data_IF_690493721992
#
_entry.id   IF_690493721992
#
_cell.length_a   1.000
_cell.length_b   1.000
_cell.length_c   1.000
_cell.angle_alpha   90.00
_cell.angle_beta   90.00
_cell.angle_gamma   90.00
#
_symmetry.space_group_name_H-M   'P 1'
#
loop_
_entity.id
_entity.type
_entity.pdbx_description
1 polymer ?
#
# COMPACT_ATOMS: atom_id res chain seq x y z
N UNK A 1 -37.60 -3.47 6.34
CA UNK A 1 -36.48 -4.63 6.98
C UNK A 1 -35.29 -4.88 5.54
N UNK A 2 -36.13 -4.70 4.51
CA UNK A 2 -35.29 -5.01 3.57
C UNK A 2 -34.29 -3.57 2.57
N UNK A 3 -34.57 -2.38 2.69
CA UNK A 3 -34.00 -1.21 2.44
C UNK A 3 -33.05 -1.10 3.54
N UNK A 4 -33.10 -1.35 4.68
CA UNK A 4 -31.72 -1.01 5.13
C UNK A 4 -30.72 -2.12 4.97
N UNK A 5 -30.76 -3.00 5.03
CA UNK A 5 -30.12 -4.22 4.72
C UNK A 5 -29.15 -3.88 3.16
N UNK A 6 -29.82 -3.78 2.49
CA UNK A 6 -29.65 -3.31 1.21
C UNK A 6 -28.07 -1.75 1.16
N UNK A 7 -28.80 -0.90 2.12
CA UNK A 7 -28.30 0.42 2.33
C UNK A 7 -26.63 0.38 3.02
N UNK A 8 -27.09 -0.99 4.31
CA UNK A 8 -25.77 -1.11 4.73
C UNK A 8 -24.85 -1.62 4.00
N UNK A 9 -25.08 -2.80 3.16
CA UNK A 9 -24.23 -3.87 2.26
C UNK A 9 -23.70 -2.43 1.47
N UNK A 10 -24.66 -1.53 0.65
CA UNK A 10 -23.84 -0.47 -0.25
C UNK A 10 -22.83 0.43 0.45
N UNK A 11 -23.02 0.73 1.62
CA UNK A 11 -22.09 1.43 2.46
C UNK A 11 -20.74 0.71 2.93
N UNK A 12 -20.78 -0.67 3.26
CA UNK A 12 -19.87 -1.40 3.39
C UNK A 12 -18.61 -1.22 2.11
N UNK A 13 -19.65 -2.03 1.31
CA UNK A 13 -18.99 -2.06 -0.35
C UNK A 13 -18.02 -0.30 -0.18
N UNK A 14 -18.72 0.47 -0.47
CA UNK A 14 -18.13 2.04 -0.62
C UNK A 14 -16.95 2.80 0.11
N UNK A 15 -17.05 2.03 1.64
CA UNK A 15 -15.49 1.98 2.06
C UNK A 15 -14.93 1.09 1.84
N UNK A 16 -14.84 0.14 1.66
CA UNK A 16 -13.86 -1.51 0.69
C UNK A 16 -13.24 -0.21 -0.29
N UNK A 17 -13.98 0.30 -1.96
CA UNK A 17 -13.01 0.79 -2.15
C UNK A 17 -12.61 2.07 -1.93
N UNK A 18 -12.40 2.94 -0.76
CA UNK A 18 -11.56 3.44 -0.22
C UNK A 18 -10.70 2.79 0.31
N UNK A 19 -10.75 2.03 1.26
CA UNK A 19 -9.51 1.73 1.50
C UNK A 19 -8.57 0.75 0.79
N UNK A 20 -9.16 0.33 -0.62
CA UNK A 20 -8.10 -0.21 -1.54
C UNK A 20 -8.03 0.59 -2.54
N UNK A 21 -8.08 1.98 -2.50
CA UNK A 21 -7.82 3.14 -3.42
C UNK A 21 -6.44 3.66 -2.10
N UNK A 22 -6.92 3.54 -0.96
CA UNK A 22 -5.67 4.46 -0.30
C UNK A 22 -4.82 3.34 0.34
N UNK A 23 -5.08 1.93 0.08
CA UNK A 23 -3.68 0.96 -0.07
C UNK A 23 -3.11 1.46 -1.07
N UNK A 24 -3.65 1.08 -2.64
CA UNK A 24 -3.01 1.70 -3.83
C UNK A 24 -1.83 2.88 -3.53
N UNK A 25 -2.16 3.67 -2.99
CA UNK A 25 -1.18 5.23 -2.89
C UNK A 25 -0.56 4.78 -1.98
N UNK A 26 -0.79 4.16 -0.72
CA UNK A 26 0.13 3.45 0.30
C UNK A 26 1.19 2.71 -0.42
N UNK A 27 0.83 2.07 -1.32
CA UNK A 27 1.61 1.30 -1.73
C UNK A 27 2.86 2.05 -2.82
N UNK A 28 2.16 3.06 -3.55
CA UNK A 28 3.01 3.60 -4.45
C UNK A 28 3.83 4.75 -3.68
N UNK A 29 3.72 5.26 -2.44
CA UNK A 29 4.10 5.90 -1.65
C UNK A 29 5.61 5.45 -1.05
N UNK A 30 5.26 4.19 -0.34
CA UNK A 30 6.34 3.34 -0.09
C UNK A 30 7.61 2.93 -1.39
N UNK A 31 6.96 2.74 -2.17
CA UNK A 31 8.24 2.64 -3.48
C UNK A 31 8.90 4.08 -3.69
N UNK A 32 8.27 5.31 -3.56
CA UNK A 32 8.82 7.03 -3.96
C UNK A 32 9.60 6.86 -2.97
N UNK A 33 8.98 6.71 -1.75
CA UNK A 33 10.22 6.59 -0.17
C UNK A 33 11.29 5.85 -0.30
N UNK A 34 11.07 4.64 -0.43
CA UNK A 34 12.27 3.46 -0.62
C UNK A 34 13.50 4.48 -1.60
N UNK A 35 12.87 4.35 -2.49
CA UNK A 35 13.72 5.44 -3.85
C UNK A 35 14.56 6.30 -3.56
N UNK A 36 13.85 7.63 -2.66
CA UNK A 36 14.31 8.65 -2.40
C UNK A 36 15.75 8.47 -0.48
N UNK A 37 15.23 7.28 0.04
CA UNK A 37 15.82 7.17 0.30
C UNK A 37 17.32 6.75 0.26
N UNK A 38 17.45 6.01 -0.27
CA UNK A 38 18.26 4.92 -1.61
C UNK A 38 18.86 5.95 -1.51
N UNK A 39 18.51 7.20 -2.47
CA UNK A 39 19.34 8.41 -3.21
C UNK A 39 19.69 9.58 -2.40
N UNK A 40 19.16 9.59 -1.10
CA UNK A 40 20.31 10.27 -0.02
C UNK A 40 21.21 9.19 0.57
N UNK A 41 20.85 7.84 1.30
CA UNK A 41 21.94 7.15 1.82
C UNK A 41 22.20 6.17 0.95
N UNK A 42 22.89 5.85 -0.41
CA UNK A 42 23.48 4.64 -0.89
C UNK A 42 24.08 3.60 0.01
N UNK A 43 25.07 3.83 0.79
CA UNK A 43 25.61 3.38 1.69
C UNK A 43 24.93 2.12 2.80
N UNK A 44 23.75 2.70 3.23
CA UNK A 44 23.42 2.32 4.02
C UNK A 44 22.96 0.63 3.41
N UNK A 45 22.35 0.65 2.42
CA UNK A 45 22.00 -0.96 1.09
C UNK A 45 22.54 -1.81 0.93
N UNK A 46 24.25 -1.37 0.91
CA UNK A 46 25.30 -1.65 0.39
C UNK A 46 25.50 -3.37 0.48
N UNK A 47 24.95 -3.85 1.84
CA UNK A 47 24.76 -5.67 1.96
C UNK A 47 23.16 -5.48 1.58
N UNK A 48 22.27 -4.79 1.29
CA UNK A 48 21.04 -5.20 0.56
C UNK A 48 20.66 -5.24 -0.45
N UNK A 49 22.06 -4.25 -1.06
CA UNK A 49 22.27 -3.92 -2.54
C UNK A 49 22.21 -5.05 -3.59
N UNK A 50 22.74 -6.20 -3.12
CA UNK A 50 22.86 -6.91 -4.30
C UNK A 50 21.30 -7.72 -4.40
N UNK A 51 20.63 -7.90 -3.58
CA UNK A 51 19.49 -8.56 -3.64
C UNK A 51 18.26 -7.30 -3.96
N UNK A 52 18.46 -6.06 -4.00
CA UNK A 52 17.31 -4.83 -3.72
C UNK A 52 18.08 -4.48 -5.32
N UNK A 53 19.48 -4.23 -6.35
CA UNK A 53 19.99 -3.93 -7.03
C UNK A 53 18.61 -3.69 -8.06
N UNK A 54 18.14 -5.16 -8.29
CA UNK A 54 17.19 -5.53 -9.16
C UNK A 54 15.56 -4.78 -8.94
N UNK A 55 15.55 -4.64 -7.81
CA UNK A 55 14.26 -4.01 -7.34
C UNK A 55 14.29 -2.59 -7.94
N UNK A 56 15.29 -1.80 -7.45
CA UNK A 56 15.96 -0.42 -7.42
C UNK A 56 16.04 0.19 -8.21
N UNK A 57 16.50 -0.90 -9.52
CA UNK A 57 17.22 -0.38 -10.77
C UNK A 57 16.07 -1.07 -11.89
N UNK A 58 16.08 -2.12 -11.47
CA UNK A 58 15.18 -3.00 -12.67
C UNK A 58 13.49 -2.53 -12.85
N UNK A 59 13.17 -2.23 -13.93
CA UNK A 59 11.37 -1.99 -14.78
C UNK A 59 10.64 -3.60 -13.85
N UNK A 60 10.83 -4.50 -13.86
CA UNK A 60 10.52 -5.61 -13.68
C UNK A 60 9.64 -5.11 -12.22
N UNK A 61 10.34 -4.86 -10.94
CA UNK A 61 9.68 -4.57 -9.98
C UNK A 61 9.03 -3.58 -9.69
N UNK A 62 9.17 -2.58 -10.44
CA UNK A 62 8.19 -1.68 -10.59
C UNK A 62 6.95 -2.06 -11.33
N UNK A 63 7.35 -3.01 -12.68
CA UNK A 63 5.90 -2.87 -12.97
C UNK A 63 5.08 -4.31 -12.14
N UNK A 64 5.75 -4.77 -11.31
CA UNK A 64 4.83 -5.60 -10.09
C UNK A 64 4.47 -5.12 -9.13
N UNK A 65 5.25 -3.80 -8.63
CA UNK A 65 4.31 -2.95 -7.64
C UNK A 65 3.20 -2.11 -8.11
N UNK A 66 3.37 -1.87 -9.14
CA UNK A 66 2.30 -0.99 -9.80
C UNK A 66 1.21 -1.73 -10.56
N UNK A 67 1.47 -1.99 -11.65
CA UNK A 67 0.65 -2.57 -12.26
C UNK A 67 -0.30 -4.11 -11.64
N UNK A 68 0.72 -5.06 -11.03
CA UNK A 68 0.20 -6.36 -10.72
C UNK A 68 -0.21 -6.18 -9.08
N UNK A 69 -0.10 -5.01 -8.28
CA UNK A 69 -1.06 -4.30 -7.08
C UNK A 69 -1.98 -3.87 -7.72
N UNK A 70 -2.02 -2.98 -8.98
CA UNK A 70 -3.13 -2.30 -9.04
C UNK A 70 -4.45 -3.75 -9.63
N UNK A 71 -3.87 -4.22 -10.77
CA UNK A 71 -5.02 -5.69 -11.07
C UNK A 71 -5.43 -6.61 -9.87
N UNK A 72 -4.52 -6.80 -8.61
CA UNK A 72 -4.72 -7.27 -7.20
C UNK A 72 -5.97 -7.05 -6.78
N UNK A 73 -5.58 -5.50 -6.13
CA UNK A 73 -6.60 -4.28 -5.89
C UNK A 73 -7.68 -4.25 -6.52
N UNK A 74 -8.02 -4.21 -7.62
CA UNK A 74 -9.60 -4.00 -8.34
C UNK A 74 -9.79 -5.78 -8.52
N UNK A 75 -9.20 -6.38 -8.77
CA UNK A 75 -10.08 -8.06 -8.55
C UNK A 75 -11.17 -8.31 -7.43
N UNK A 76 -10.08 -7.51 -6.27
CA UNK A 76 -10.75 -7.76 -4.91
C UNK A 76 -11.41 -6.48 -5.11
N UNK A 77 -11.93 -5.27 -5.10
CA UNK A 77 -13.26 -4.59 -5.18
C UNK A 77 -14.08 -5.14 -6.08
N UNK A 78 -13.82 -5.44 -7.38
CA UNK A 78 -15.03 -6.47 -8.06
C UNK A 78 -15.49 -8.08 -7.53
N UNK A 79 -14.67 -8.14 -7.08
CA UNK A 79 -15.03 -10.17 -6.33
C UNK A 79 -16.01 -9.90 -5.08
N UNK A 80 -15.93 -8.43 -4.68
CA UNK A 80 -16.60 -8.37 -3.03
C UNK A 80 -17.89 -7.77 -3.61
N UNK A 81 -17.72 -7.29 -4.85
CA UNK A 81 -19.70 -6.73 -5.77
C UNK A 81 -20.34 -7.89 -5.47
N UNK A 82 -20.20 -9.45 -5.17
CA UNK A 82 -20.86 -10.52 -5.50
C UNK A 82 -20.88 -11.22 -4.28
N UNK A 83 -20.26 -10.70 -3.10
CA UNK A 83 -20.22 -11.29 -1.79
C UNK A 83 -21.34 -10.84 -0.77
N UNK A 84 -21.48 -12.24 -0.30
CA UNK A 84 -22.16 -11.69 0.90
C UNK A 84 -21.58 -10.56 2.17
N UNK A 85 -22.83 -10.13 3.31
CA UNK A 85 -22.47 -9.64 4.12
C UNK A 85 -21.66 -10.03 4.89
N UNK A 86 -21.46 -11.19 5.55
CA UNK A 86 -20.45 -11.89 6.32
C UNK A 86 -18.85 -11.63 5.34
N UNK A 87 -18.78 -11.67 4.22
CA UNK A 87 -17.88 -12.33 3.83
C UNK A 87 -16.96 -10.23 2.81
N UNK A 88 -18.14 -9.45 3.06
CA UNK A 88 -18.07 -8.32 2.62
C UNK A 88 -17.19 -7.56 4.04
N UNK A 89 -17.88 -7.75 5.37
CA UNK A 89 -17.08 -7.66 6.40
C UNK A 89 -15.61 -7.97 6.75
N UNK A 90 -15.31 -9.17 6.29
CA UNK A 90 -14.04 -9.56 6.76
C UNK A 90 -12.99 -9.27 5.66
N UNK A 91 -13.41 -8.42 4.03
CA UNK A 91 -12.73 -8.07 3.27
C UNK A 91 -12.83 -6.29 3.75
N UNK A 92 -13.41 -5.39 4.42
CA UNK A 92 -12.99 -4.49 5.49
C UNK A 92 -12.21 -4.93 6.25
N UNK A 93 -12.64 -5.71 7.34
CA UNK A 93 -11.32 -6.07 8.47
C UNK A 93 -9.68 -6.01 7.88
N UNK A 94 -9.73 -6.81 6.64
CA UNK A 94 -8.07 -7.03 5.99
C UNK A 94 -8.47 -5.93 5.22
N UNK A 95 -8.46 -5.13 4.91
CA UNK A 95 -8.43 -3.73 4.18
C UNK A 95 -7.93 -2.44 4.92
N UNK A 96 -8.75 -2.72 6.28
CA UNK A 96 -8.37 -2.11 7.69
C UNK A 96 -6.84 -2.44 8.05
N UNK A 97 -6.75 -3.40 8.38
CA UNK A 97 -5.47 -4.26 8.78
C UNK A 97 -3.89 -3.75 8.13
N UNK A 98 -4.12 -4.00 6.52
CA UNK A 98 -3.73 -3.70 5.38
C UNK A 98 -3.30 -2.24 5.56
N UNK A 99 -4.11 -1.11 5.52
CA UNK A 99 -3.88 0.07 5.21
C UNK A 99 -2.89 0.49 6.40
N UNK A 100 -3.86 -0.23 7.96
CA UNK A 100 -2.72 0.26 9.49
C UNK A 100 -1.20 -0.08 9.13
N UNK A 101 -1.54 -1.13 8.39
CA UNK A 101 0.04 -1.55 8.07
C UNK A 101 1.21 -0.52 7.37
N UNK A 102 0.44 -0.81 6.31
CA UNK A 102 1.29 0.39 4.90
C UNK A 102 1.24 1.77 5.94
N UNK A 103 0.29 2.29 6.25
CA UNK A 103 0.60 3.72 6.97
C UNK A 103 1.74 3.73 7.93
N UNK A 104 2.08 2.52 8.67
CA UNK A 104 3.06 2.45 9.49
C UNK A 104 4.73 2.32 8.98
N UNK A 105 4.85 1.87 7.72
CA UNK A 105 6.28 1.69 6.86
C UNK A 105 5.77 2.82 6.23
N UNK A 106 5.18 3.64 5.75
CA UNK A 106 4.88 5.00 5.35
C UNK A 106 5.92 5.77 6.78
N UNK A 107 5.17 5.73 7.56
CA UNK A 107 5.38 7.27 8.42
C UNK A 107 7.30 6.42 9.11
N UNK A 108 7.40 5.33 9.31
CA UNK A 108 9.15 4.69 9.43
C UNK A 108 9.58 5.58 8.53
N UNK A 109 9.27 5.26 7.11
CA UNK A 109 10.26 6.26 5.63
C UNK A 109 9.94 7.57 6.00
N UNK A 110 8.86 8.12 6.28
CA UNK A 110 9.05 9.74 6.08
C UNK A 110 9.99 10.00 7.36
N UNK A 111 9.98 9.57 9.15
CA UNK A 111 11.06 9.44 9.75
C UNK A 111 12.37 8.97 9.27
N UNK A 112 12.74 7.85 8.40
CA UNK A 112 14.31 8.10 8.34
C UNK A 112 14.68 9.30 7.49
N UNK A 113 13.70 9.23 6.28
CA UNK A 113 14.15 10.12 5.38
C UNK A 113 14.47 11.54 6.07
N UNK A 114 13.27 11.74 7.11
CA UNK A 114 13.16 13.26 7.85
C UNK A 114 14.70 13.09 8.68
N UNK A 115 15.52 12.23 9.69
CA UNK A 115 16.61 12.09 10.13
C UNK A 115 17.59 12.40 9.56
N UNK A 116 17.33 11.55 8.09
CA UNK A 116 18.96 11.67 7.08
C UNK A 116 18.86 13.42 6.84
N UNK A 117 17.88 14.11 6.80
CA UNK A 117 17.85 15.29 6.11
C UNK A 117 18.44 16.51 7.13
N UNK A 118 18.08 15.96 8.17
CA UNK A 118 18.47 16.83 9.19
C UNK A 118 20.15 16.49 9.19
N UNK A 119 20.55 15.06 9.53
CA UNK A 119 21.63 14.80 10.02
C UNK A 119 23.19 14.85 8.77
N UNK A 120 21.91 15.70 7.93
CA UNK A 120 23.11 15.65 6.36
C UNK A 120 23.47 16.97 6.58
N UNK A 121 23.35 17.90 7.01
CA UNK A 121 23.68 19.33 7.51
C UNK A 121 25.24 19.99 8.62
N UNK A 122 25.64 18.90 8.81
CA UNK A 122 26.61 18.72 9.21
C UNK A 122 27.88 17.77 8.82
#
# INVERSE_FOLDING_TARGET
MFFKSNYLKENKYHKLKINLIILYLLNLSDLFFTKLLLKLEPTMFIEANVFLAPVIDGVLPYFFKIVVIAVILYYWYFRSRYSNEKEIKRSLIASIGLVSFYMLINLLHLFNVGFMILNWQY
#
